data_IF_484378634137
#
_entry.id   IF_484378634137
#
_cell.length_a   1.000
_cell.length_b   1.000
_cell.length_c   1.000
_cell.angle_alpha   90.00
_cell.angle_beta   90.00
_cell.angle_gamma   90.00
#
_symmetry.space_group_name_H-M   'P 1'
#
loop_
_entity.id
_entity.type
_entity.pdbx_description
1 polymer ?
#
# COMPACT_ATOMS: atom_id res chain seq x y z
N UNK A 1 38.72 19.11 -56.56
CA UNK A 1 38.72 18.29 -55.71
C UNK A 1 37.99 18.91 -54.22
N UNK A 2 36.76 17.85 -54.65
CA UNK A 2 35.97 18.22 -53.51
C UNK A 2 35.95 16.97 -52.38
N UNK A 3 36.25 17.58 -51.10
CA UNK A 3 36.27 16.27 -50.41
C UNK A 3 35.23 16.13 -49.99
N UNK A 4 35.07 14.39 -49.31
CA UNK A 4 33.52 14.07 -49.18
C UNK A 4 33.44 14.38 -47.67
N UNK A 5 32.32 14.70 -47.44
CA UNK A 5 31.91 15.31 -46.15
C UNK A 5 31.55 14.02 -45.09
N UNK A 6 32.04 13.64 -43.92
CA UNK A 6 31.75 13.30 -42.60
C UNK A 6 30.26 13.10 -42.54
N UNK A 7 30.08 11.73 -43.12
CA UNK A 7 28.38 11.40 -42.37
C UNK A 7 28.74 11.03 -40.83
N UNK A 8 27.89 11.54 -40.59
CA UNK A 8 27.76 11.85 -38.80
C UNK A 8 27.15 10.39 -38.20
N UNK A 9 27.88 9.50 -37.57
CA UNK A 9 27.65 8.55 -36.89
C UNK A 9 26.66 8.73 -35.93
N UNK A 10 25.53 8.10 -36.33
CA UNK A 10 24.01 8.14 -36.17
C UNK A 10 24.69 7.14 -34.64
N UNK A 11 24.38 7.46 -33.89
CA UNK A 11 24.42 7.06 -32.03
C UNK A 11 23.45 5.66 -32.01
N UNK A 12 23.87 4.66 -32.01
CA UNK A 12 22.86 3.48 -31.98
C UNK A 12 21.44 3.49 -31.20
N UNK A 13 20.63 2.83 -31.68
CA UNK A 13 19.40 3.45 -30.73
C UNK A 13 19.12 2.88 -29.58
N UNK A 14 19.19 3.24 -28.50
CA UNK A 14 19.35 2.58 -26.75
C UNK A 14 18.77 1.84 -26.84
N UNK A 15 19.09 0.02 -26.09
CA UNK A 15 18.97 -0.87 -26.02
C UNK A 15 18.26 -1.30 -24.56
N UNK A 16 17.00 -1.07 -24.68
CA UNK A 16 16.64 -1.40 -23.08
C UNK A 16 16.19 -2.63 -22.90
N UNK A 17 16.30 -2.91 -21.79
CA UNK A 17 15.25 -3.73 -21.06
C UNK A 17 13.83 -4.24 -21.57
N UNK A 18 12.95 -4.96 -21.47
CA UNK A 18 11.47 -5.00 -22.20
C UNK A 18 11.12 -4.47 -20.96
N UNK A 19 11.22 -4.62 -19.74
CA UNK A 19 10.49 -3.93 -18.44
C UNK A 19 11.36 -3.71 -17.46
N UNK A 20 11.22 -2.74 -16.29
CA UNK A 20 11.87 -2.24 -15.63
C UNK A 20 11.28 -2.64 -13.88
N UNK A 21 11.56 -2.68 -12.72
CA UNK A 21 11.33 -2.30 -11.40
C UNK A 21 11.85 -1.13 -10.86
N UNK A 22 10.84 0.15 -10.98
CA UNK A 22 11.03 1.38 -10.58
C UNK A 22 10.85 1.23 -9.24
N UNK A 23 11.65 1.85 -7.86
CA UNK A 23 11.72 1.53 -6.62
C UNK A 23 12.14 3.26 -6.28
N UNK A 24 10.83 3.49 -5.01
CA UNK A 24 11.13 5.04 -4.66
C UNK A 24 11.32 4.35 -3.48
N UNK A 25 12.63 4.40 -2.60
CA UNK A 25 12.63 4.39 -1.15
C UNK A 25 13.13 5.77 -0.34
N UNK A 26 12.55 5.70 0.68
CA UNK A 26 12.34 6.99 1.27
C UNK A 26 11.51 7.21 2.95
N UNK A 27 12.35 7.73 4.27
CA UNK A 27 11.95 7.54 5.30
C UNK A 27 11.07 8.57 5.95
N UNK A 28 10.29 7.94 6.51
CA UNK A 28 9.59 9.50 7.84
C UNK A 28 9.88 9.46 8.92
N UNK A 29 9.45 10.14 9.79
CA UNK A 29 10.00 10.42 11.73
C UNK A 29 9.57 8.99 12.09
N UNK A 30 9.14 7.96 11.89
CA UNK A 30 8.63 6.50 12.32
C UNK A 30 8.74 5.74 11.46
N UNK A 31 9.29 5.24 10.22
CA UNK A 31 8.98 4.10 9.16
C UNK A 31 9.66 4.51 8.35
N UNK A 32 10.48 3.27 7.80
CA UNK A 32 11.10 3.23 6.10
C UNK A 32 10.03 2.73 5.38
N UNK A 33 10.30 3.35 3.63
CA UNK A 33 9.32 3.08 2.83
C UNK A 33 9.72 2.93 2.22
N UNK A 34 9.36 1.69 1.10
CA UNK A 34 9.50 1.36 -0.34
C UNK A 34 8.39 1.07 -1.16
N UNK A 35 7.93 1.87 -2.39
CA UNK A 35 7.12 1.70 -3.06
C UNK A 35 7.66 1.23 -4.43
N UNK A 36 7.59 0.20 -4.77
CA UNK A 36 7.68 -0.31 -6.16
C UNK A 36 6.45 -0.12 -7.48
N UNK A 37 7.31 0.27 -8.54
CA UNK A 37 6.30 0.54 -9.62
C UNK A 37 6.65 -0.70 -10.80
N UNK A 38 5.90 -1.48 -11.26
CA UNK A 38 6.42 -2.37 -12.42
C UNK A 38 6.35 -1.34 -13.96
N UNK A 39 6.85 -1.28 -14.47
CA UNK A 39 7.37 -0.18 -16.14
C UNK A 39 7.74 -1.14 -17.37
N UNK A 40 6.87 -1.08 -18.05
CA UNK A 40 7.55 -1.30 -19.43
C UNK A 40 8.73 -0.11 -20.10
N UNK A 41 9.87 -0.58 -21.26
CA UNK A 41 10.57 0.11 -21.78
C UNK A 41 10.28 1.67 -22.49
N UNK A 42 8.56 0.99 -23.06
CA UNK A 42 7.87 2.52 -23.46
C UNK A 42 8.15 3.49 -22.73
N UNK A 43 7.66 3.54 -21.21
CA UNK A 43 7.22 4.12 -20.57
C UNK A 43 8.69 5.49 -20.18
N UNK A 44 10.05 4.88 -20.13
CA UNK A 44 11.32 5.40 -19.68
C UNK A 44 11.55 6.34 -21.50
N UNK A 45 11.30 6.11 -22.33
CA UNK A 45 11.35 6.57 -24.02
C UNK A 45 10.59 8.04 -23.60
N UNK A 46 9.67 8.49 -22.86
CA UNK A 46 9.07 9.79 -22.53
C UNK A 46 9.68 10.78 -21.94
N UNK A 47 11.06 10.59 -21.14
CA UNK A 47 12.02 11.59 -20.64
C UNK A 47 13.49 10.95 -20.85
N UNK A 48 13.95 11.63 -20.93
CA UNK A 48 15.11 11.59 -21.88
C UNK A 48 16.03 10.86 -20.06
N UNK A 49 15.77 11.79 -18.98
CA UNK A 49 16.55 11.18 -17.81
C UNK A 49 16.44 9.69 -17.66
N UNK A 50 15.13 9.72 -17.68
CA UNK A 50 14.26 8.05 -17.67
C UNK A 50 15.28 7.16 -18.56
N UNK A 51 15.44 7.45 -19.83
CA UNK A 51 16.14 6.82 -20.96
C UNK A 51 17.20 6.63 -20.40
N UNK A 52 18.18 7.37 -20.03
CA UNK A 52 20.00 7.26 -19.65
C UNK A 52 19.60 6.55 -18.27
N UNK A 53 19.01 6.64 -17.09
CA UNK A 53 19.17 5.39 -15.93
C UNK A 53 18.70 4.13 -16.99
N UNK A 54 17.52 4.19 -17.64
CA UNK A 54 17.23 2.99 -18.15
C UNK A 54 18.35 1.62 -18.54
N UNK A 55 19.05 2.82 -19.57
CA UNK A 55 20.47 2.06 -20.38
C UNK A 55 21.55 2.07 -18.98
N UNK A 56 21.60 2.48 -17.89
CA UNK A 56 22.92 2.59 -17.21
C UNK A 56 22.34 1.28 -16.47
N UNK A 57 20.85 1.41 -15.96
CA UNK A 57 20.63 0.08 -15.03
C UNK A 57 20.88 -1.34 -16.11
N UNK A 58 20.55 -1.52 -16.88
CA UNK A 58 20.85 -2.47 -17.92
C UNK A 58 22.28 -3.12 -17.95
N UNK A 59 23.12 -1.90 -17.93
CA UNK A 59 24.63 -2.32 -18.08
C UNK A 59 24.70 -2.69 -16.24
N UNK A 60 24.15 -2.15 -15.53
CA UNK A 60 25.40 -2.60 -13.48
C UNK A 60 23.81 -2.94 -13.25
N UNK A 61 23.11 -3.29 -13.56
CA UNK A 61 22.16 -4.00 -12.75
C UNK A 61 21.09 -3.47 -11.80
N UNK A 62 21.40 -2.05 -11.42
CA UNK A 62 20.58 -1.23 -10.82
C UNK A 62 21.45 0.28 -10.79
N UNK A 63 20.24 1.15 -11.21
CA UNK A 63 20.67 2.92 -11.17
C UNK A 63 19.66 3.31 -9.80
N UNK A 64 20.61 4.52 -9.37
CA UNK A 64 20.11 5.46 -8.50
C UNK A 64 20.27 6.47 -9.12
N UNK A 65 18.46 7.03 -8.57
CA UNK A 65 18.02 8.57 -9.10
C UNK A 65 17.62 9.73 -7.75
N UNK A 66 18.37 10.64 -7.99
CA UNK A 66 17.51 11.66 -6.74
C UNK A 66 16.05 11.97 -7.10
N UNK A 67 15.36 11.50 -6.35
CA UNK A 67 13.82 11.42 -6.57
C UNK A 67 13.17 12.83 -6.20
N UNK A 68 14.05 14.10 -5.71
CA UNK A 68 13.55 15.33 -5.76
C UNK A 68 13.13 16.02 -7.41
N UNK A 69 13.63 15.85 -8.10
CA UNK A 69 12.89 16.31 -8.89
C UNK A 69 11.54 16.40 -9.41
N UNK A 70 11.07 15.56 -9.32
CA UNK A 70 9.38 15.07 -8.97
C UNK A 70 8.95 15.26 -7.97
N UNK A 71 9.69 15.57 -6.60
CA UNK A 71 8.76 15.49 -5.65
C UNK A 71 8.85 17.05 -5.26
N UNK A 72 9.40 18.05 -6.33
CA UNK A 72 9.58 19.25 -6.06
C UNK A 72 8.16 20.28 -5.24
N UNK A 73 8.43 21.16 -3.98
CA UNK A 73 7.10 22.03 -3.42
C UNK A 73 6.87 22.83 -4.94
N UNK A 74 5.51 23.08 -5.53
CA UNK A 74 4.83 23.98 -6.21
C UNK A 74 5.08 25.26 -6.31
N UNK A 75 5.95 25.70 -5.35
CA UNK A 75 6.08 26.92 -5.44
C UNK A 75 5.27 28.01 -4.17
N UNK A 76 3.98 27.51 -4.55
CA UNK A 76 3.16 28.28 -3.59
C UNK A 76 2.83 26.86 -2.46
N UNK A 77 3.48 27.96 -0.94
CA UNK A 77 3.55 26.69 -0.16
C UNK A 77 1.72 26.68 0.93
N UNK A 78 0.71 27.24 0.41
CA UNK A 78 -0.23 27.12 0.57
C UNK A 78 -1.22 28.16 -0.27
N UNK A 79 -3.03 27.41 -0.09
CA UNK A 79 -3.60 28.29 -1.18
C UNK A 79 -5.27 28.33 -0.38
N UNK A 80 -5.55 29.68 0.36
CA UNK A 80 -6.67 29.80 0.57
C UNK A 80 -7.64 30.14 -0.40
N UNK A 81 -9.02 29.15 -0.44
CA UNK A 81 -10.03 28.55 -1.21
C UNK A 81 -11.07 29.41 -0.69
N UNK A 82 -12.06 29.39 -1.06
CA UNK A 82 -13.51 30.02 -1.22
C UNK A 82 -14.24 28.29 -1.68
N UNK A 83 -14.89 28.03 -0.20
CA UNK A 83 -15.73 26.64 -1.26
C UNK A 83 -17.09 27.14 -1.61
N UNK A 84 -17.73 28.25 -1.30
CA UNK A 84 -18.42 28.54 -2.21
C UNK A 84 -18.52 28.13 -3.62
N UNK A 85 -19.39 27.73 -3.98
CA UNK A 85 -19.80 27.13 -5.43
C UNK A 85 -18.68 25.71 -6.15
N UNK A 86 -18.12 25.14 -5.11
CA UNK A 86 -17.41 24.04 -5.18
C UNK A 86 -18.46 22.94 -4.74
N UNK A 87 -18.22 21.67 -5.64
CA UNK A 87 -18.68 20.41 -5.45
C UNK A 87 -18.06 19.88 -4.70
N UNK A 88 -18.08 19.81 -3.22
CA UNK A 88 -16.99 19.04 -2.74
C UNK A 88 -17.57 17.95 -2.22
N UNK A 89 -17.02 16.75 -1.57
CA UNK A 89 -17.76 15.77 -1.02
C UNK A 89 -18.31 16.31 0.73
N UNK A 90 -19.27 15.58 1.04
CA UNK A 90 -20.16 16.07 2.47
C UNK A 90 -19.01 15.94 3.52
N UNK A 91 -18.18 15.51 3.98
CA UNK A 91 -17.06 15.03 4.20
C UNK A 91 -15.54 15.23 4.69
N UNK A 92 -15.70 16.76 4.12
CA UNK A 92 -14.20 16.82 4.44
C UNK A 92 -13.69 17.23 5.78
N UNK A 93 -12.03 16.29 5.24
CA UNK A 93 -11.46 15.96 6.72
C UNK A 93 -9.89 16.56 6.69
N UNK A 94 -9.86 17.53 7.45
CA UNK A 94 -8.76 17.85 7.45
C UNK A 94 -7.31 17.61 8.00
N UNK A 95 -6.18 17.69 7.57
CA UNK A 95 -5.31 16.58 7.18
C UNK A 95 -5.37 15.43 6.04
N UNK A 96 -6.43 15.61 5.53
CA UNK A 96 -6.52 14.53 3.87
C UNK A 96 -6.08 15.00 3.31
N UNK A 97 -5.96 14.41 2.14
CA UNK A 97 -5.25 14.27 0.65
C UNK A 97 -6.80 14.24 -0.08
N UNK A 98 -6.79 15.14 -0.58
CA UNK A 98 -7.71 14.92 -2.00
C UNK A 98 -7.18 15.17 -3.57
N UNK A 99 -8.26 14.56 -4.65
CA UNK A 99 -7.71 14.97 -5.98
C UNK A 99 -7.53 16.96 -6.17
N UNK A 100 -6.38 17.17 -6.62
CA UNK A 100 -7.14 18.54 -6.86
C UNK A 100 -7.97 18.99 -7.75
N UNK A 101 -8.68 18.26 -8.61
CA UNK A 101 -9.41 18.89 -9.30
C UNK A 101 -10.71 19.56 -8.48
N UNK A 102 -11.19 18.84 -7.43
CA UNK A 102 -12.08 18.70 -6.76
C UNK A 102 -12.05 20.28 -6.12
N UNK A 103 -11.10 20.81 -6.17
CA UNK A 103 -10.70 22.60 -5.70
C UNK A 103 -10.61 23.25 -6.84
N UNK A 104 -11.40 22.88 -8.18
CA UNK A 104 -11.40 24.04 -9.10
C UNK A 104 -10.49 24.33 -9.71
N UNK A 105 -11.01 25.39 -11.08
CA UNK A 105 -9.70 25.38 -11.62
C UNK A 105 -8.49 26.35 -10.88
N UNK A 106 -8.91 27.27 -10.12
CA UNK A 106 -7.74 27.86 -9.11
C UNK A 106 -6.90 27.19 -8.37
N UNK A 107 -6.94 25.50 -8.46
CA UNK A 107 -5.70 24.67 -8.14
C UNK A 107 -5.59 23.95 -8.70
N UNK A 108 -6.33 23.55 -10.16
CA UNK A 108 -5.85 22.25 -11.29
C UNK A 108 -6.79 22.67 -12.15
N UNK A 109 -6.50 21.41 -13.27
CA UNK A 109 -6.99 21.31 -14.32
C UNK A 109 -8.36 20.60 -14.33
N UNK A 110 -9.36 20.34 -14.75
CA UNK A 110 -10.39 19.44 -14.53
C UNK A 110 -10.34 17.69 -13.98
N UNK A 111 -9.64 17.30 -14.49
CA UNK A 111 -8.99 16.10 -14.35
C UNK A 111 -7.61 16.01 -13.63
N UNK A 112 -7.33 16.67 -13.06
CA UNK A 112 -6.19 16.79 -12.42
C UNK A 112 -6.09 15.80 -11.11
N UNK A 113 -5.81 14.94 -10.60
CA UNK A 113 -5.78 13.76 -9.60
C UNK A 113 -4.50 13.99 -8.65
N UNK A 114 -3.63 15.08 -8.85
CA UNK A 114 -2.41 15.14 -7.98
C UNK A 114 -2.76 15.63 -6.53
N UNK A 115 -2.54 15.08 -5.66
CA UNK A 115 -2.70 15.17 -3.99
C UNK A 115 -2.77 16.39 -3.77
N UNK A 116 -3.62 17.06 -3.07
CA UNK A 116 -3.72 18.10 -2.58
C UNK A 116 -4.31 18.06 -0.91
N UNK A 117 -3.17 18.44 -0.13
CA UNK A 117 -3.73 18.36 1.56
C UNK A 117 -4.72 19.37 1.81
N UNK A 118 -5.75 18.99 2.60
CA UNK A 118 -6.66 20.19 2.94
C UNK A 118 -6.09 20.20 4.73
N UNK A 119 -5.64 21.20 4.80
CA UNK A 119 -4.78 21.96 6.11
C UNK A 119 -5.79 22.19 7.23
N UNK A 120 -6.73 23.00 6.85
CA UNK A 120 -8.01 23.62 7.58
C UNK A 120 -9.00 24.00 6.53
N UNK A 121 -10.20 24.15 7.59
CA UNK A 121 -11.84 24.44 7.39
C UNK A 121 -12.19 25.35 8.20
N UNK A 122 -12.03 27.21 7.71
CA UNK A 122 -12.67 28.40 8.37
C UNK A 122 -14.28 27.89 8.35
N UNK A 123 -14.33 28.24 9.60
CA UNK A 123 -15.83 28.57 10.00
C UNK A 123 -16.82 29.44 8.85
N UNK A 124 -16.27 30.03 8.59
CA UNK A 124 -16.96 31.10 7.03
C UNK A 124 -16.16 30.24 5.68
N UNK A 125 -16.60 29.48 5.65
CA UNK A 125 -16.57 27.95 4.49
C UNK A 125 -14.67 28.74 3.56
N UNK A 126 -13.80 28.84 4.43
CA UNK A 126 -12.38 28.91 3.52
C UNK A 126 -11.70 27.73 3.79
N UNK A 127 -11.24 26.96 2.97
CA UNK A 127 -10.32 25.74 2.79
C UNK A 127 -8.81 26.33 2.82
N UNK A 128 -7.73 25.97 3.63
CA UNK A 128 -7.02 25.81 3.55
C UNK A 128 -6.10 24.90 3.02
N UNK A 129 -5.48 24.74 2.11
CA UNK A 129 -4.89 23.84 0.80
C UNK A 129 -3.28 24.19 1.55
N UNK A 130 -2.71 23.06 1.06
CA UNK A 130 -1.20 22.54 0.66
C UNK A 130 -1.10 21.67 -0.55
N UNK A 131 -0.76 22.28 -1.63
CA UNK A 131 -0.93 21.58 -2.77
C UNK A 131 0.72 21.39 -3.14
N UNK A 132 1.57 20.82 -2.65
CA UNK A 132 3.18 20.02 -2.52
C UNK A 132 2.54 19.04 -2.75
N UNK A 133 3.50 18.37 -3.40
CA UNK A 133 3.67 16.61 -3.62
C UNK A 133 4.24 16.07 -2.02
N UNK A 134 3.47 15.11 -1.63
CA UNK A 134 3.61 14.57 0.01
C UNK A 134 5.20 14.39 0.38
N UNK A 135 5.61 14.24 -0.78
CA UNK A 135 7.14 13.92 -0.27
C UNK A 135 7.90 15.40 0.01
N UNK A 136 7.27 16.56 -0.45
CA UNK A 136 8.05 17.64 -1.09
C UNK A 136 9.07 18.06 0.50
N UNK A 137 10.56 17.97 0.29
CA UNK A 137 11.83 18.33 1.26
C UNK A 137 11.95 16.91 2.21
N UNK A 138 11.47 15.81 1.63
CA UNK A 138 11.86 14.69 2.20
C UNK A 138 13.06 14.09 1.08
N UNK A 139 13.89 12.99 1.91
CA UNK A 139 14.92 12.79 1.00
C UNK A 139 14.16 11.16 0.84
N UNK A 140 14.54 11.79 -0.51
CA UNK A 140 13.91 9.92 -1.63
C UNK A 140 15.13 9.86 -2.80
N UNK A 141 14.83 8.33 -2.58
CA UNK A 141 15.95 7.87 -3.54
C UNK A 141 14.93 6.96 -4.45
N UNK A 142 15.10 7.12 -5.96
CA UNK A 142 14.45 6.10 -7.01
C UNK A 142 15.55 5.17 -7.24
N UNK A 143 15.69 3.92 -7.11
CA UNK A 143 16.07 2.99 -8.07
C UNK A 143 15.57 2.75 -8.95
N UNK A 144 16.20 2.15 -10.58
CA UNK A 144 15.78 1.31 -11.42
C UNK A 144 16.47 0.28 -11.79
N UNK A 145 15.64 -1.07 -11.63
CA UNK A 145 16.25 -2.29 -12.70
C UNK A 145 15.85 -2.53 -13.26
N UNK A 146 16.55 -3.60 -14.46
CA UNK A 146 15.52 -4.66 -14.94
C UNK A 146 15.09 -5.75 -14.10
N UNK A 147 14.05 -5.87 -14.75
CA UNK A 147 13.15 -6.92 -14.20
C UNK A 147 12.53 -7.95 -15.12
N UNK A 148 12.86 -9.10 -14.75
CA UNK A 148 12.11 -10.45 -15.39
C UNK A 148 10.22 -10.32 -15.38
N UNK A 149 10.01 -9.63 -14.86
CA UNK A 149 8.22 -9.29 -14.35
C UNK A 149 7.63 -8.80 -15.17
N UNK A 150 6.66 -9.16 -15.95
CA UNK A 150 5.65 -8.09 -17.02
C UNK A 150 5.21 -6.91 -16.09
N UNK A 151 5.43 -6.01 -17.37
CA UNK A 151 4.31 -4.21 -16.76
C UNK A 151 3.26 -4.68 -17.31
N UNK A 152 2.23 -3.79 -16.64
CA UNK A 152 1.16 -3.45 -17.55
C UNK A 152 0.93 -2.61 -18.80
N UNK A 153 0.41 -2.42 -19.50
CA UNK A 153 0.21 -2.08 -20.74
C UNK A 153 -0.44 -0.63 -19.99
N UNK A 154 0.29 0.58 -20.67
CA UNK A 154 0.30 1.90 -20.12
C UNK A 154 0.40 1.95 -18.74
N UNK A 155 0.91 1.35 -17.96
CA UNK A 155 1.76 1.76 -16.81
C UNK A 155 2.78 3.41 -17.09
N UNK A 156 2.60 4.64 -16.27
CA UNK A 156 3.68 5.47 -16.34
C UNK A 156 4.10 6.05 -15.11
N UNK A 157 5.61 6.34 -14.86
CA UNK A 157 6.20 6.38 -14.40
C UNK A 157 5.95 7.93 -13.52
N UNK A 158 5.23 8.43 -13.57
CA UNK A 158 4.59 9.52 -13.23
C UNK A 158 4.09 8.86 -12.07
N UNK A 159 3.15 7.94 -12.03
CA UNK A 159 2.22 6.85 -11.21
C UNK A 159 3.11 6.08 -10.34
N UNK A 160 4.31 6.26 -10.21
CA UNK A 160 5.83 5.87 -9.03
C UNK A 160 5.24 7.15 -8.16
N UNK A 161 4.89 8.48 -8.09
CA UNK A 161 4.47 9.70 -7.36
C UNK A 161 3.29 9.68 -6.91
N UNK A 162 2.37 9.22 -7.93
CA UNK A 162 1.04 9.41 -7.23
C UNK A 162 0.64 8.03 -5.70
N UNK A 163 0.84 8.97 -5.24
CA UNK A 163 0.45 8.55 -3.45
C UNK A 163 1.48 7.88 -2.41
N UNK A 164 2.80 8.07 -3.09
CA UNK A 164 3.56 7.52 -1.52
C UNK A 164 4.18 9.03 -1.10
N UNK A 165 4.05 9.11 0.57
CA UNK A 165 4.08 10.33 1.33
C UNK A 165 2.85 10.84 1.70
N UNK A 166 1.84 10.34 1.25
CA UNK A 166 0.43 10.83 2.02
C UNK A 166 0.37 9.60 3.07
N UNK A 167 0.91 8.87 3.38
CA UNK A 167 1.33 7.60 4.61
C UNK A 167 1.66 7.89 5.62
N UNK A 168 2.81 8.67 5.33
CA UNK A 168 3.58 9.97 6.53
C UNK A 168 3.22 11.33 6.79
N UNK A 169 2.34 11.72 7.02
CA UNK A 169 1.81 12.98 7.07
C UNK A 169 3.13 14.22 7.82
N UNK A 170 3.25 15.00 7.79
CA UNK A 170 4.52 16.07 8.73
C UNK A 170 3.70 15.69 10.15
N UNK A 171 5.08 15.42 10.59
CA UNK A 171 4.93 15.58 12.51
C UNK A 171 3.84 16.74 13.08
N UNK A 172 3.93 17.56 12.59
CA UNK A 172 2.69 18.72 12.92
C UNK A 172 1.31 18.80 12.31
N UNK A 173 1.02 17.93 11.77
CA UNK A 173 0.23 18.01 10.51
C UNK A 173 -0.34 16.61 10.38
N UNK A 174 -0.84 16.32 11.79
CA UNK A 174 -1.44 14.49 11.74
C UNK A 174 -2.78 14.06 10.69
N UNK A 175 -2.74 13.10 10.35
CA UNK A 175 -4.09 13.21 9.65
C UNK A 175 -5.53 12.50 10.19
N UNK A 176 -6.28 13.16 10.39
CA UNK A 176 -7.53 12.68 11.27
C UNK A 176 -8.06 11.38 10.87
N UNK A 177 -7.36 10.15 11.32
CA UNK A 177 -7.74 8.71 10.86
C UNK A 177 -9.27 8.36 11.49
N UNK A 178 -9.75 9.86 13.04
CA UNK A 178 -10.73 8.73 13.28
C UNK A 178 -11.66 9.87 14.16
N UNK A 179 -12.42 10.37 12.41
CA UNK A 179 -13.73 11.07 13.02
C UNK A 179 -14.38 10.37 13.35
N UNK A 180 -15.69 10.86 14.27
CA UNK A 180 -16.89 10.48 14.85
C UNK A 180 -17.88 9.45 13.91
N UNK A 181 -17.34 8.04 14.27
CA UNK A 181 -18.15 7.31 13.62
C UNK A 181 -16.73 6.32 12.38
N UNK A 182 -15.58 6.35 12.63
CA UNK A 182 -14.76 5.99 11.80
C UNK A 182 -14.83 4.59 11.72
N UNK A 183 -14.54 3.89 12.46
CA UNK A 183 -14.97 2.59 12.56
C UNK A 183 -16.32 1.97 12.58
N UNK A 184 -17.41 2.75 12.56
CA UNK A 184 -18.37 2.13 12.16
C UNK A 184 -18.86 1.49 10.54
N UNK A 185 -19.57 0.23 10.88
CA UNK A 185 -19.51 -0.29 9.59
C UNK A 185 -20.86 -0.26 8.57
N UNK A 186 -20.96 -0.26 7.11
CA UNK A 186 -22.68 -0.32 6.52
C UNK A 186 -23.03 -0.97 7.47
N UNK A 187 -22.77 -2.63 7.37
CA UNK A 187 -23.35 -3.15 7.98
C UNK A 187 -23.28 -3.91 9.76
N UNK A 188 -23.79 -3.63 10.48
CA UNK A 188 -23.03 -3.89 11.65
C UNK A 188 -23.60 -5.37 11.98
N UNK A 189 -24.73 -6.23 11.00
CA UNK A 189 -25.06 -7.25 11.74
C UNK A 189 -23.60 -8.43 11.73
N UNK A 190 -24.35 -9.51 12.36
CA UNK A 190 -23.11 -10.91 13.01
C UNK A 190 -21.75 -11.04 11.63
N UNK A 191 -20.69 -10.91 12.49
CA UNK A 191 -20.04 -11.63 10.96
C UNK A 191 -20.02 -12.78 10.98
N UNK A 192 -20.08 -13.64 12.05
CA UNK A 192 -20.78 -15.03 12.02
C UNK A 192 -21.22 -15.61 11.12
N UNK A 193 -22.69 -14.74 11.15
CA UNK A 193 -23.85 -14.50 10.26
C UNK A 193 -23.09 -14.70 8.81
N UNK A 194 -22.34 -13.45 8.66
CA UNK A 194 -22.47 -13.26 7.25
C UNK A 194 -21.01 -14.00 6.98
N UNK A 195 -20.36 -14.58 7.29
CA UNK A 195 -18.98 -15.51 7.05
C UNK A 195 -19.12 -17.06 7.66
N UNK A 196 -20.72 -17.57 7.78
CA UNK A 196 -21.62 -18.40 7.84
C UNK A 196 -21.26 -19.14 6.52
N UNK A 197 -21.48 -19.25 5.43
CA UNK A 197 -21.65 -19.54 4.48
C UNK A 197 -19.58 -19.36 3.54
N UNK A 198 -19.09 -21.01 3.74
CA UNK A 198 -17.75 -20.80 3.53
C UNK A 198 -17.53 -20.23 1.75
N UNK A 199 -16.48 -19.95 1.68
CA UNK A 199 -15.84 -18.96 0.65
C UNK A 199 -14.89 -19.23 0.36
N UNK A 200 -14.74 -20.48 -0.56
CA UNK A 200 -13.47 -21.00 -0.78
C UNK A 200 -13.12 -20.41 -2.53
N UNK A 201 -13.27 -19.25 -2.45
CA UNK A 201 -12.51 -18.75 -4.14
C UNK A 201 -11.68 -17.76 -3.41
N UNK A 202 -11.01 -17.40 -4.20
CA UNK A 202 -9.50 -16.38 -4.09
C UNK A 202 -10.21 -14.73 -4.45
N UNK A 203 -9.92 -14.40 -3.20
CA UNK A 203 -10.39 -12.63 -3.03
C UNK A 203 -9.46 -11.42 -3.67
N UNK A 204 -8.01 -11.94 -3.98
CA UNK A 204 -7.11 -11.28 -4.84
C UNK A 204 -6.56 -11.96 -6.02
N UNK A 205 -6.14 -11.36 -6.90
CA UNK A 205 -5.90 -11.99 -8.27
C UNK A 205 -4.69 -12.73 -7.81
N UNK A 206 -4.47 -13.64 -9.01
CA UNK A 206 -3.00 -14.42 -9.02
C UNK A 206 -1.08 -13.73 -8.83
N UNK A 207 -1.99 -12.85 -9.75
CA UNK A 207 -0.44 -11.89 -9.51
C UNK A 207 -0.57 -11.13 -8.02
N UNK A 208 -1.03 -10.53 -7.33
CA UNK A 208 -1.54 -10.12 -6.31
C UNK A 208 -1.11 -11.20 -4.95
N UNK A 209 -1.00 -12.46 -5.04
CA UNK A 209 -0.87 -13.37 -4.10
C UNK A 209 0.43 -13.64 -4.06
N UNK A 210 0.68 -13.92 -5.91
CA UNK A 210 2.47 -13.98 -5.97
C UNK A 210 3.08 -13.44 -4.95
N UNK A 211 3.05 -12.12 -5.26
CA UNK A 211 3.47 -10.71 -4.84
C UNK A 211 3.34 -10.85 -3.02
N UNK A 212 2.16 -11.35 -2.38
CA UNK A 212 2.07 -11.38 -1.06
C UNK A 212 3.01 -12.33 -0.63
N UNK A 213 3.02 -13.85 -1.56
CA UNK A 213 4.41 -14.50 -0.92
C UNK A 213 5.38 -14.21 -1.36
N UNK A 214 5.91 -13.39 -2.06
CA UNK A 214 7.16 -12.96 -1.99
C UNK A 214 7.47 -12.33 -0.48
N UNK A 215 6.66 -11.32 -0.66
CA UNK A 215 6.62 -10.64 0.96
C UNK A 215 7.25 -11.27 1.83
N UNK A 216 5.89 -12.54 2.05
CA UNK A 216 6.20 -13.44 3.67
C UNK A 216 7.09 -14.21 3.27
N UNK A 217 7.90 -14.23 1.94
CA UNK A 217 8.65 -15.33 1.77
C UNK A 217 10.67 -13.88 2.45
N UNK A 218 10.57 -12.97 2.22
CA UNK A 218 11.41 -11.98 2.66
C UNK A 218 11.01 -11.93 3.92
N UNK A 219 10.58 -11.91 4.61
CA UNK A 219 10.24 -11.51 6.02
C UNK A 219 10.16 -12.43 7.46
N UNK A 220 9.46 -13.92 6.67
CA UNK A 220 9.49 -14.71 7.82
C UNK A 220 10.93 -15.92 7.56
N UNK A 221 10.81 -16.12 8.39
CA UNK A 221 12.02 -17.29 8.98
C UNK A 221 11.82 -18.72 8.85
N UNK A 222 12.59 -19.61 8.28
CA UNK A 222 11.93 -20.65 8.00
C UNK A 222 11.59 -21.40 9.23
N UNK A 223 10.80 -22.08 9.44
CA UNK A 223 10.13 -23.06 10.89
C UNK A 223 9.71 -22.01 11.57
N UNK A 224 9.46 -20.51 11.60
CA UNK A 224 8.42 -20.19 12.82
C UNK A 224 7.64 -20.36 13.11
N UNK A 225 6.98 -19.92 14.00
CA UNK A 225 5.84 -20.36 14.85
C UNK A 225 4.87 -18.88 14.49
N UNK A 226 3.98 -19.16 13.11
CA UNK A 226 3.51 -18.10 12.67
C UNK A 226 1.89 -18.19 13.13
N UNK A 227 1.01 -17.16 13.53
CA UNK A 227 -0.41 -16.74 13.47
C UNK A 227 -0.88 -15.92 12.39
N UNK A 228 -1.81 -16.69 12.05
CA UNK A 228 -2.43 -16.33 10.83
C UNK A 228 -3.91 -15.41 11.39
N UNK A 229 -4.09 -14.40 11.55
CA UNK A 229 -5.42 -13.36 11.79
C UNK A 229 -6.57 -13.39 10.88
N UNK A 230 -7.33 -13.46 11.42
CA UNK A 230 -8.38 -13.58 10.31
C UNK A 230 -8.78 -14.81 8.94
N UNK A 231 -7.63 -15.78 9.20
CA UNK A 231 -7.21 -16.62 8.38
C UNK A 231 -8.78 -17.12 7.48
N UNK A 232 -8.72 -18.10 6.62
CA UNK A 232 -9.23 -18.49 5.06
C UNK A 232 -8.87 -19.70 4.83
N UNK A 233 -9.03 -20.42 3.95
CA UNK A 233 -8.87 -21.59 3.25
C UNK A 233 -7.02 -21.28 2.71
N UNK A 234 -6.30 -20.03 2.96
CA UNK A 234 -5.17 -20.17 1.88
C UNK A 234 -4.91 -18.68 2.77
N UNK A 235 -3.76 -19.00 3.33
CA UNK A 235 -2.80 -17.99 4.03
C UNK A 235 -1.84 -17.37 2.99
N UNK A 236 -1.76 -17.76 1.79
CA UNK A 236 -0.36 -16.84 0.92
C UNK A 236 0.88 -17.19 1.40
N UNK A 237 1.40 -17.65 2.11
CA UNK A 237 2.44 -18.57 2.80
C UNK A 237 3.65 -19.46 1.95
N UNK A 238 4.57 -19.22 1.22
CA UNK A 238 5.28 -20.16 0.81
C UNK A 238 5.76 -21.37 1.25
N UNK A 239 5.00 -22.53 0.67
CA UNK A 239 5.26 -23.80 1.54
C UNK A 239 6.88 -24.21 1.89
N UNK A 240 7.72 -24.07 1.35
CA UNK A 240 9.30 -24.21 1.46
C UNK A 240 9.93 -23.45 2.81
N UNK A 241 8.88 -22.37 3.23
CA UNK A 241 9.42 -21.83 4.72
C UNK A 241 9.16 -22.59 5.82
N UNK A 242 7.85 -24.36 5.87
CA UNK A 242 8.04 -25.23 6.61
C UNK A 242 7.80 -24.69 7.98
N UNK A 243 6.69 -23.23 7.79
CA UNK A 243 6.34 -22.92 9.09
C UNK A 243 4.92 -23.58 10.29
N UNK A 244 5.10 -23.53 11.57
CA UNK A 244 4.02 -24.32 11.83
C UNK A 244 3.80 -22.76 12.52
N UNK A 245 1.70 -23.28 11.56
CA UNK A 245 1.46 -22.34 11.37
C UNK A 245 -0.24 -22.31 12.05
N UNK A 246 -0.37 -21.37 12.82
CA UNK A 246 -1.94 -21.36 13.88
C UNK A 246 -2.72 -20.38 12.85
N UNK A 247 -4.06 -21.00 12.73
CA UNK A 247 -5.09 -19.71 11.85
C UNK A 247 -6.60 -19.63 13.21
N UNK A 248 -6.71 -18.30 12.77
CA UNK A 248 -7.43 -18.01 13.55
C UNK A 248 -8.63 -17.03 12.62
N UNK A 249 -9.76 -17.71 12.53
CA UNK A 249 -11.16 -17.08 11.64
C UNK A 249 -12.21 -17.26 11.94
N UNK A 250 -13.46 -16.93 11.29
CA UNK A 250 -14.87 -16.83 11.22
C UNK A 250 -15.61 -18.26 10.63
N UNK A 251 -14.42 -18.94 10.35
CA UNK A 251 -15.77 -20.38 9.31
C UNK A 251 -14.75 -21.48 9.12
N UNK A 252 -15.24 -22.81 9.99
CA UNK A 252 -14.28 -23.88 10.24
C UNK A 252 -13.65 -24.65 8.97
N UNK A 253 -15.34 -25.08 8.13
CA UNK A 253 -15.26 -24.88 6.89
C UNK A 253 -13.70 -24.83 5.55
N UNK A 254 -13.46 -23.10 6.22
CA UNK A 254 -12.31 -22.64 5.58
C UNK A 254 -11.04 -23.10 6.20
N UNK A 255 -11.44 -22.93 7.37
CA UNK A 255 -10.06 -23.22 8.08
C UNK A 255 -9.63 -24.62 8.15
N UNK A 256 -10.58 -26.04 7.88
CA UNK A 256 -10.64 -27.26 7.56
C UNK A 256 -9.51 -27.20 6.14
N UNK A 257 -9.95 -25.96 5.43
CA UNK A 257 -9.41 -26.50 3.86
C UNK A 257 -8.29 -26.17 3.67
N UNK A 258 -7.35 -25.30 4.68
CA UNK A 258 -6.18 -24.31 4.83
C UNK A 258 -5.14 -25.73 4.86
N UNK A 259 -4.30 -26.07 4.13
CA UNK A 259 -3.66 -27.72 4.64
C UNK A 259 -2.15 -27.33 5.26
N UNK A 260 -2.10 -25.78 5.42
CA UNK A 260 -0.51 -25.48 6.06
C UNK A 260 -0.96 -25.18 7.64
N UNK A 261 -2.64 -25.06 7.43
CA UNK A 261 -2.73 -24.87 9.45
C UNK A 261 -2.27 -26.43 10.22
N UNK A 262 -1.71 -26.20 11.26
CA UNK A 262 -1.13 -27.32 12.32
C UNK A 262 -2.85 -27.09 13.44
N UNK A 263 -2.66 -26.08 13.64
CA UNK A 263 -4.05 -25.25 14.63
C UNK A 263 -5.18 -24.12 13.91
N UNK A 264 -6.44 -24.40 14.68
CA UNK A 264 -7.06 -23.72 14.16
C UNK A 264 -8.47 -23.43 15.21
N UNK A 265 -8.71 -22.12 15.52
CA UNK A 265 -9.60 -21.53 16.04
C UNK A 265 -10.35 -20.62 15.23
N UNK A 266 -11.90 -20.87 15.39
CA UNK A 266 -13.00 -20.21 15.20
C UNK A 266 -13.34 -19.15 16.15
N UNK A 267 -13.26 -17.63 15.67
CA UNK A 267 -13.33 -16.51 16.60
C UNK A 267 -14.01 -15.47 15.86
N UNK A 268 -14.56 -14.86 16.30
CA UNK A 268 -15.01 -13.56 15.73
C UNK A 268 -14.40 -12.61 16.88
N UNK A 269 -13.13 -11.79 16.13
CA UNK A 269 -12.15 -10.83 16.83
C UNK A 269 -12.99 -9.14 17.29
N UNK A 270 -14.03 -9.21 16.45
CA UNK A 270 -14.98 -8.05 16.39
C UNK A 270 -16.20 -8.18 17.87
N UNK A 271 -16.51 -9.41 17.94
CA UNK A 271 -16.96 -9.71 19.40
C UNK A 271 -16.47 -10.01 20.20
N UNK A 272 -14.88 -10.98 20.42
CA UNK A 272 -13.89 -10.99 21.34
C UNK A 272 -12.77 -10.84 20.72
N UNK A 273 -12.38 -9.52 20.90
CA UNK A 273 -10.75 -9.24 20.36
C UNK A 273 -9.52 -10.26 21.46
N UNK A 274 -9.65 -10.46 22.11
CA UNK A 274 -8.99 -11.53 22.75
C UNK A 274 -8.70 -12.81 21.97
N UNK A 275 -6.74 -13.01 21.84
CA UNK A 275 -6.75 -14.17 21.07
C UNK A 275 -6.14 -15.24 21.74
N UNK A 276 -6.44 -16.51 21.85
CA UNK A 276 -6.93 -17.39 22.46
C UNK A 276 -5.61 -18.57 22.51
N UNK A 277 -4.16 -18.09 22.59
CA UNK A 277 -2.95 -18.46 22.97
C UNK A 277 -2.21 -17.47 24.09
N UNK A 278 -1.41 -18.13 24.60
CA UNK A 278 -0.33 -17.69 25.64
C UNK A 278 0.76 -16.61 25.02
N UNK A 279 1.05 -15.68 25.68
CA UNK A 279 2.06 -14.57 25.97
C UNK A 279 3.51 -14.72 25.06
N UNK A 280 3.77 -14.64 24.23
CA UNK A 280 5.05 -14.44 23.56
C UNK A 280 5.32 -15.96 22.77
N UNK A 281 4.15 -16.67 22.28
CA UNK A 281 3.95 -17.69 21.60
C UNK A 281 4.41 -18.01 20.07
N UNK A 282 4.16 -16.93 19.64
CA UNK A 282 4.64 -16.85 18.34
C UNK A 282 5.76 -16.03 17.68
N UNK A 283 6.85 -16.45 16.60
CA UNK A 283 7.81 -15.21 16.14
C UNK A 283 6.92 -14.45 15.12
N UNK A 284 5.79 -14.59 14.56
CA UNK A 284 5.53 -13.56 13.75
C UNK A 284 3.78 -13.51 13.85
N UNK A 285 3.21 -12.44 13.30
CA UNK A 285 1.69 -12.61 12.86
C UNK A 285 1.37 -11.92 11.88
N UNK A 286 0.70 -12.76 11.04
CA UNK A 286 0.30 -12.12 9.94
C UNK A 286 -1.70 -11.71 10.12
N UNK A 287 -1.68 -10.90 8.97
CA UNK A 287 -3.27 -10.41 8.68
C UNK A 287 -3.22 -10.15 7.12
N UNK A 288 -4.06 -10.94 6.47
CA UNK A 288 -3.59 -10.93 5.00
C UNK A 288 -5.37 -10.48 4.75
N UNK A 289 -5.46 -8.89 3.74
CA UNK A 289 -6.61 -8.36 3.45
C UNK A 289 -7.74 -9.01 4.39
N UNK A 290 -7.30 -7.95 5.45
CA UNK A 290 -8.66 -8.47 5.86
C UNK A 290 -8.71 -7.10 7.88
N UNK A 291 -7.46 -6.28 8.01
CA UNK A 291 -7.41 -5.48 8.68
C UNK A 291 -8.45 -4.49 8.87
N UNK A 292 -8.90 -4.22 7.01
CA UNK A 292 -10.38 -3.37 7.04
C UNK A 292 -11.51 -3.63 7.47
N UNK A 293 -12.06 -4.72 8.18
CA UNK A 293 -13.07 -5.10 8.99
C UNK A 293 -12.96 -4.81 10.31
N UNK A 294 -11.62 -4.92 10.78
CA UNK A 294 -12.03 -4.56 12.79
C UNK A 294 -12.49 -3.36 13.29
N UNK A 295 -13.22 -3.58 13.96
CA UNK A 295 -13.99 -2.66 14.91
C UNK A 295 -13.65 -2.19 16.05
N UNK A 296 -12.88 -3.05 16.14
CA UNK A 296 -11.92 -3.07 17.19
C UNK A 296 -10.33 -3.20 17.14
N UNK A 297 -9.77 -1.97 16.04
CA UNK A 297 -8.38 -2.71 15.64
C UNK A 297 -7.14 -2.57 16.76
N UNK A 298 -7.08 -1.18 17.51
CA UNK A 298 -6.41 -1.07 18.56
C UNK A 298 -6.22 -2.53 19.51
N UNK A 299 -7.59 -2.99 19.77
CA UNK A 299 -7.33 -4.31 21.61
C UNK A 299 -6.88 -5.45 20.63
N UNK A 300 -7.07 -5.73 19.16
CA UNK A 300 -7.07 -6.75 18.41
C UNK A 300 -5.01 -6.54 17.92
N UNK A 301 -4.75 -5.65 17.77
CA UNK A 301 -3.40 -5.21 17.41
C UNK A 301 -2.16 -5.51 19.05
N UNK A 302 -2.88 -5.13 20.35
CA UNK A 302 -2.18 -4.79 21.72
C UNK A 302 -2.69 -6.74 21.67
N UNK A 303 -3.26 -7.76 20.95
CA UNK A 303 -3.32 -9.19 21.65
C UNK A 303 -2.26 -9.94 20.39
N UNK A 304 -2.04 -9.36 19.13
CA UNK A 304 -1.25 -9.22 18.67
C UNK A 304 0.44 -9.16 19.13
N UNK A 305 0.27 -8.20 19.79
CA UNK A 305 1.58 -7.70 20.34
C UNK A 305 1.43 -8.95 22.02
N UNK A 306 0.66 -9.09 22.40
CA UNK A 306 0.79 -9.99 23.41
C UNK A 306 1.54 -11.05 23.06
N UNK A 307 0.81 -11.66 21.80
CA UNK A 307 1.05 -13.29 22.23
C UNK A 307 2.81 -13.79 20.97
N UNK A 308 2.76 -12.14 20.88
CA UNK A 308 4.46 -12.29 20.06
C UNK A 308 5.48 -12.49 21.21
N UNK A 309 6.44 -13.28 20.55
CA UNK A 309 7.73 -13.29 21.43
C UNK A 309 8.37 -11.72 21.31
N UNK A 310 9.31 -11.38 22.27
CA UNK A 310 10.07 -10.09 22.49
C UNK A 310 11.20 -10.29 20.90
N UNK A 311 10.37 -8.55 20.09
CA UNK A 311 11.33 -9.06 18.78
C UNK A 311 10.60 -9.58 17.95
N UNK A 312 9.26 -9.98 18.10
CA UNK A 312 8.71 -11.10 16.97
C UNK A 312 7.67 -9.98 16.10
N UNK A 313 7.50 -10.35 15.15
CA UNK A 313 7.18 -9.75 13.60
C UNK A 313 5.52 -9.77 13.52
N UNK A 314 5.01 -8.26 13.20
CA UNK A 314 3.44 -8.29 12.72
C UNK A 314 3.37 -7.91 11.64
N UNK A 315 2.75 -8.50 10.63
CA UNK A 315 2.68 -8.12 8.70
C UNK A 315 1.05 -7.74 8.86
N UNK A 316 0.76 -6.97 8.53
CA UNK A 316 -0.04 -6.29 8.24
C UNK A 316 -0.25 -5.99 6.60
N UNK A 317 -1.11 -6.85 5.36
CA UNK A 317 -1.25 -6.78 4.40
C UNK A 317 -2.62 -6.46 3.63
N UNK A 318 -2.51 -5.57 2.39
CA UNK A 318 -4.01 -5.16 2.14
C UNK A 318 -3.99 -4.70 0.71
N UNK A 319 -4.87 -4.94 0.02
CA UNK A 319 -5.00 -4.01 -1.63
C UNK A 319 -6.45 -3.17 -1.74
N UNK A 320 -6.18 -3.02 -2.97
CA UNK A 320 -7.97 -2.20 -3.19
C UNK A 320 -9.25 -3.24 -3.37
N UNK A 321 -9.04 -4.18 -2.80
CA UNK A 321 -10.17 -4.96 -2.64
C UNK A 321 -10.67 -5.75 -1.41
N UNK A 322 -12.22 -5.14 -1.48
CA UNK A 322 -12.46 -5.35 0.19
C UNK A 322 -13.87 -5.55 0.06
N UNK A 323 -15.03 -6.15 1.03
CA UNK A 323 -16.42 -5.67 1.32
C UNK A 323 -16.85 -4.84 1.90
N UNK A 324 -17.46 -3.56 0.79
CA UNK A 324 -17.73 -2.56 1.44
C UNK A 324 -18.65 -2.48 2.25
N UNK A 325 -19.61 -3.17 2.65
CA UNK A 325 -20.34 -3.33 3.62
C UNK A 325 -19.63 -3.90 4.99
N UNK A 326 -18.30 -4.19 5.13
CA UNK A 326 -18.37 -4.87 6.51
C UNK A 326 -16.90 -4.37 6.57
N UNK A 327 -16.15 -3.51 5.48
CA UNK A 327 -15.16 -2.30 5.87
C UNK A 327 -15.58 -1.26 6.60
N UNK A 328 -14.82 -0.89 7.80
CA UNK A 328 -14.59 -0.17 8.65
C UNK A 328 -14.89 1.56 7.57
N UNK A 329 -15.87 2.20 7.81
CA UNK A 329 -15.95 3.87 7.14
C UNK A 329 -14.90 4.61 6.61
N UNK A 330 -13.83 4.61 7.70
CA UNK A 330 -12.73 5.64 7.46
C UNK A 330 -11.83 4.66 6.17
N UNK A 331 -12.27 3.34 6.22
CA UNK A 331 -11.34 2.39 5.15
C UNK A 331 -12.15 3.00 3.86
N UNK A 332 -13.32 3.21 3.59
CA UNK A 332 -13.66 3.74 1.80
C UNK A 332 -13.08 4.88 1.77
N UNK A 333 -12.98 6.15 2.58
CA UNK A 333 -12.88 7.33 2.63
C UNK A 333 -11.42 8.22 2.61
N UNK A 334 -10.73 7.07 2.82
CA UNK A 334 -9.13 7.19 2.08
C UNK A 334 -8.49 7.05 1.29
N UNK A 335 -7.55 7.67 0.50
CA UNK A 335 -6.86 7.49 -0.57
C UNK A 335 -6.52 6.05 -0.13
N UNK A 336 -5.58 5.09 -0.86
CA UNK A 336 -4.99 3.59 -0.52
C UNK A 336 -3.61 3.81 0.19
N UNK A 337 -2.87 5.23 -0.14
CA UNK A 337 -1.62 5.23 0.94
C UNK A 337 -2.06 6.28 2.16
N UNK A 338 -3.28 6.61 2.22
CA UNK A 338 -3.65 6.94 3.69
C UNK A 338 -4.44 5.77 4.88
N UNK A 339 -4.81 4.79 3.78
CA UNK A 339 -4.92 3.52 4.62
C UNK A 339 -3.68 2.99 5.19
N UNK A 340 -2.58 2.91 4.13
CA UNK A 340 -1.22 2.61 4.47
C UNK A 340 -0.72 3.77 6.00
N UNK A 341 -1.11 4.37 6.07
CA UNK A 341 -1.29 5.65 7.07
C UNK A 341 -1.93 4.88 8.48
N UNK A 342 -3.25 4.98 7.97
CA UNK A 342 -4.01 4.82 9.10
C UNK A 342 -3.27 3.37 9.64
N UNK A 343 -3.05 2.23 8.70
CA UNK A 343 -2.15 0.76 9.71
C UNK A 343 -0.87 0.92 10.21
N UNK A 344 -0.01 1.91 9.77
CA UNK A 344 0.96 2.71 10.63
C UNK A 344 1.04 3.18 11.52
N UNK A 345 -0.46 4.13 11.97
CA UNK A 345 -0.95 4.86 12.98
C UNK A 345 -1.37 3.51 14.04
N UNK A 346 -2.05 2.62 13.84
CA UNK A 346 -2.49 1.89 14.64
C UNK A 346 -1.32 0.67 15.07
N UNK A 347 -0.23 0.32 13.87
CA UNK A 347 0.97 -0.05 14.89
C UNK A 347 1.64 0.37 15.76
N UNK A 348 1.68 1.80 15.41
CA UNK A 348 2.80 2.67 16.70
C UNK A 348 1.68 2.44 17.71
N UNK A 349 0.43 3.29 17.62
CA UNK A 349 -0.15 3.19 19.16
C UNK A 349 -0.69 1.96 19.66
N UNK A 350 -0.37 0.68 19.06
CA UNK A 350 0.14 -0.59 19.78
C UNK A 350 1.61 -1.24 20.44
N UNK A 351 2.28 0.10 19.79
CA UNK A 351 3.62 0.07 20.54
C UNK A 351 4.67 -0.78 20.10
N UNK A 352 4.22 -1.47 18.34
CA UNK A 352 5.63 -1.54 17.88
C UNK A 352 6.29 -0.64 17.21
N UNK A 353 7.72 -1.01 17.11
CA UNK A 353 8.55 -0.80 16.90
C UNK A 353 9.23 -0.86 15.04
N UNK A 354 10.37 -0.22 14.68
CA UNK A 354 11.15 -0.47 13.44
C UNK A 354 10.06 -0.50 12.39
N UNK A 355 9.13 0.14 12.13
CA UNK A 355 8.02 0.46 11.54
C UNK A 355 8.81 0.31 9.74
N UNK A 356 7.74 -0.36 9.17
CA UNK A 356 8.18 -0.71 7.54
C UNK A 356 6.92 -0.49 6.39
N UNK A 357 6.49 -0.01 5.94
CA UNK A 357 5.42 -0.19 4.67
C UNK A 357 6.28 -0.30 2.88
N UNK A 358 5.44 -1.28 2.27
CA UNK A 358 5.96 -1.82 1.17
C UNK A 358 4.99 -1.93 0.26
N UNK A 359 4.49 -1.41 -0.73
CA UNK A 359 4.17 -0.87 -2.04
C UNK A 359 4.47 -1.69 -3.45
N UNK A 360 3.65 -2.40 -3.98
CA UNK A 360 3.53 -2.94 -5.14
C UNK A 360 2.72 -3.28 -6.58
N UNK A 361 2.97 -1.89 -7.20
CA UNK A 361 1.96 -1.60 -8.21
C UNK A 361 2.27 -1.88 -9.80
N UNK A 362 1.57 -1.92 -11.14
CA UNK A 362 2.08 -1.58 -12.02
C UNK A 362 2.04 -3.39 -12.95
N UNK A 363 2.06 -4.23 -12.51
CA UNK A 363 2.24 -5.75 -12.61
C UNK A 363 0.44 -5.60 -13.61
N UNK A 364 0.78 -6.76 -14.63
CA UNK A 364 -0.21 -7.31 -15.51
C UNK A 364 -1.12 -8.29 -14.74
N UNK A 365 -2.60 -7.66 -14.99
CA UNK A 365 -3.94 -8.76 -14.59
C UNK A 365 -3.52 -10.05 -15.16
N UNK A 366 -3.98 -10.78 -14.19
CA UNK A 366 -3.46 -12.74 -14.75
C UNK A 366 -4.41 -12.38 -15.99
N UNK A 367 -4.22 -13.24 -17.38
CA UNK A 367 -4.96 -13.22 -18.16
C UNK A 367 -6.78 -14.18 -18.39
N UNK A 368 -6.33 -15.28 -17.32
CA UNK A 368 -7.36 -15.58 -17.11
C UNK A 368 -8.54 -15.23 -16.08
N UNK A 369 -7.91 -14.22 -15.44
CA UNK A 369 -8.92 -13.27 -14.00
C UNK A 369 -10.03 -12.44 -14.71
N UNK A 370 -11.53 -12.86 -14.20
CA UNK A 370 -12.63 -12.61 -14.61
C UNK A 370 -12.43 -10.98 -14.75
N UNK A 371 -12.07 -10.28 -14.15
CA UNK A 371 -11.96 -8.85 -13.90
C UNK A 371 -10.73 -8.75 -15.49
N UNK A 372 -10.11 -8.63 -15.85
CA UNK A 372 -9.40 -8.51 -16.89
C UNK A 372 -10.03 -7.76 -17.90
N UNK A 373 -10.90 -7.66 -18.50
CA UNK A 373 -11.93 -6.50 -18.98
C UNK A 373 -11.88 -5.49 -19.04
N UNK A 374 -12.35 -5.32 -17.20
CA UNK A 374 -12.37 -4.11 -16.46
C UNK A 374 -11.12 -3.54 -15.94
N UNK A 375 -10.38 -4.26 -15.76
CA UNK A 375 -8.90 -4.16 -15.03
C UNK A 375 -7.82 -4.47 -15.75
N UNK A 376 -7.09 -3.52 -16.51
CA UNK A 376 -5.64 -3.84 -16.58
C UNK A 376 -4.49 -4.64 -15.60
N UNK A 377 -4.57 -4.14 -14.69
CA UNK A 377 -3.58 -3.94 -13.61
C UNK A 377 -3.53 -5.13 -12.76
N UNK A 378 -3.20 -5.72 -12.58
CA UNK A 378 -3.20 -6.57 -10.95
C UNK A 378 -3.85 -5.73 -9.65
N UNK A 379 -4.20 -6.51 -9.06
CA UNK A 379 -4.59 -6.09 -7.57
C UNK A 379 -3.24 -5.53 -7.16
N UNK A 380 -3.37 -4.45 -6.42
CA UNK A 380 -1.90 -4.06 -5.37
C UNK A 380 -1.59 -4.32 -4.26
N UNK A 381 -0.71 -4.56 -3.88
CA UNK A 381 0.00 -4.94 -2.79
C UNK A 381 0.21 -3.57 -1.87
N UNK A 382 -0.52 -3.50 -0.71
CA UNK A 382 0.35 -2.68 0.26
C UNK A 382 0.72 -3.00 1.73
N UNK A 383 1.73 -3.22 2.24
CA UNK A 383 2.14 -3.79 3.45
C UNK A 383 3.04 -3.16 4.50
N UNK A 384 2.15 -3.20 5.31
CA UNK A 384 2.81 -2.45 6.53
C UNK A 384 3.20 -3.56 7.49
N UNK A 385 4.65 -3.30 7.96
CA UNK A 385 5.02 -4.35 9.31
C UNK A 385 5.94 -3.75 10.20
N UNK A 386 5.70 -4.02 11.54
CA UNK A 386 6.69 -3.81 12.88
C UNK A 386 7.00 -4.98 13.52
N UNK A 387 8.01 -4.39 14.59
CA UNK A 387 8.70 -5.67 15.50
C UNK A 387 8.25 -5.48 17.02
N UNK A 388 7.48 -6.44 17.50
CA UNK A 388 7.44 -6.17 19.04
C UNK A 388 8.77 -5.56 19.75
N UNK A 389 8.49 -4.87 20.91
CA UNK A 389 9.94 -4.31 22.14
C UNK A 389 10.41 -5.63 22.58
N UNK A 390 11.85 -5.72 22.66
CA UNK A 390 12.27 -6.59 23.31
C UNK A 390 12.10 -6.88 24.62
#
# INVERSE_FOLDING_TARGET
MNAPGSAAAVSPAPTLAATYSARLEWRSEHASHVDYLQVGAGALRADGRWLAAGEEARQGGEHALDAAPWCRPRGQPRIVLDAGGLSLPAELQPGRHYPAHLFGRTVAGPRDLHPVRLLDIDPRGFLLLDPNHPLAGRDARLVLAPSSDEAAAGTRLGTLFDGPGMQAPPANAETCYFPPGALARRDEASDIAFYARPRLVQHLDARCRATVAELYDKLLRPGAQVLDLMASHDSHLPLRLGLDLCGLGLNDDELAANPQLSERVVQDLNACPLVPWTDARFDAVICTASIEYLAHPAAVLAEARRVLKPGGLLVLSFSDRWFPTKAIAVWSRLHEFERLGLVLHLLRDAGFAELHTETRRGLPRPADDKYLAQRAFADPLFAAWGYAPA
#
